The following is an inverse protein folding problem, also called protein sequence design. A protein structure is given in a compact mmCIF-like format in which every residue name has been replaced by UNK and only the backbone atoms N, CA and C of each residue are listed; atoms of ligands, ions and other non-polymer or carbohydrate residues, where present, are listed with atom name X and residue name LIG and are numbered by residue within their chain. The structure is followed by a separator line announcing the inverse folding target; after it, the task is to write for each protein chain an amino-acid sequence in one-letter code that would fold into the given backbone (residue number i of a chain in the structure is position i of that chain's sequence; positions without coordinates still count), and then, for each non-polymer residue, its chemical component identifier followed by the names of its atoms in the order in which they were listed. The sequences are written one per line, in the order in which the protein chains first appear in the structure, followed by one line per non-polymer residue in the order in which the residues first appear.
data_IF_389160873317
#
_entry.id   IF_389160873317
#
_cell.length_a   1.000
_cell.length_b   1.000
_cell.length_c   1.000
_cell.angle_alpha   90.00
_cell.angle_beta   90.00
_cell.angle_gamma   90.00
#
_symmetry.space_group_name_H-M   'P 1'
#
loop_
_entity.id
_entity.type
_entity.pdbx_description
1 polymer ?
#
# COMPACT_ATOMS: atom_id res chain seq x y z
N UNK A 1 18.97 22.84 6.60
CA UNK A 1 17.60 21.97 6.81
C UNK A 1 17.31 21.44 8.41
N UNK A 2 16.29 21.98 8.87
CA UNK A 2 16.33 21.51 10.41
C UNK A 2 16.75 19.61 10.50
N UNK A 3 16.74 19.42 11.49
CA UNK A 3 16.99 18.11 11.49
C UNK A 3 15.87 17.01 11.50
N UNK A 4 14.93 17.99 12.37
CA UNK A 4 13.84 17.27 12.67
C UNK A 4 13.02 17.18 11.90
N UNK A 5 13.27 18.01 10.43
CA UNK A 5 12.78 18.22 9.04
C UNK A 5 12.54 17.33 8.30
N UNK A 6 14.27 16.57 8.57
CA UNK A 6 14.61 15.47 7.43
C UNK A 6 13.99 14.41 7.88
N UNK A 7 14.30 13.85 9.44
CA UNK A 7 13.43 13.02 10.14
C UNK A 7 12.17 12.91 9.46
N UNK A 8 11.53 14.17 9.85
CA UNK A 8 9.64 14.01 9.20
C UNK A 8 9.35 13.32 8.13
N UNK A 9 10.51 14.04 6.93
CA UNK A 9 10.34 13.74 5.53
C UNK A 9 10.77 12.49 4.91
N UNK A 10 11.56 11.74 5.93
CA UNK A 10 12.66 10.62 5.90
C UNK A 10 11.58 9.30 6.25
N UNK A 11 10.57 10.07 7.79
CA UNK A 11 9.79 9.13 7.82
C UNK A 11 8.30 9.30 7.47
N UNK A 12 7.79 10.19 6.50
CA UNK A 12 6.61 10.08 5.64
C UNK A 12 6.94 9.55 4.52
N UNK A 13 8.21 9.59 3.95
CA UNK A 13 8.76 9.17 1.96
C UNK A 13 8.72 7.36 2.41
N UNK A 14 9.18 6.98 3.79
CA UNK A 14 9.07 5.82 3.50
C UNK A 14 7.58 4.79 4.27
N UNK A 15 6.92 5.87 5.09
CA UNK A 15 5.96 5.33 5.20
C UNK A 15 4.65 5.27 3.39
N UNK A 16 4.66 6.39 3.16
CA UNK A 16 4.71 6.55 1.59
C UNK A 16 4.83 5.04 0.73
N UNK A 17 6.37 5.03 0.60
CA UNK A 17 6.67 3.94 -0.16
C UNK A 17 6.01 2.58 0.36
N UNK A 18 6.18 2.37 1.74
CA UNK A 18 5.49 0.72 2.38
C UNK A 18 4.03 0.88 1.75
N UNK A 19 3.29 2.00 1.66
CA UNK A 19 1.86 2.29 1.31
C UNK A 19 1.86 1.86 -0.38
N UNK A 20 2.75 2.61 -1.12
CA UNK A 20 2.76 2.24 -2.73
C UNK A 20 3.03 1.10 -2.56
N UNK A 21 4.34 0.38 -1.98
CA UNK A 21 4.29 -1.67 -2.52
C UNK A 21 2.88 -2.13 -2.08
N UNK A 22 2.39 -1.94 -0.83
CA UNK A 22 1.16 -2.97 -0.43
C UNK A 22 0.38 -2.51 -1.54
N UNK A 23 -0.22 -1.44 -1.96
CA UNK A 23 -1.46 -1.46 -2.39
C UNK A 23 -0.64 -1.47 -4.57
N UNK A 24 0.25 -1.39 -4.79
CA UNK A 24 0.83 -1.97 -6.07
C UNK A 24 1.17 -3.58 -5.60
N UNK A 25 1.62 -4.31 -4.89
CA UNK A 25 2.12 -5.56 -4.44
C UNK A 25 0.78 -6.20 -5.01
N UNK A 26 -0.13 -6.00 -3.82
CA UNK A 26 -1.69 -6.54 -4.05
C UNK A 26 -2.29 -6.05 -5.17
N UNK A 27 -2.41 -5.40 -5.50
CA UNK A 27 -3.35 -5.05 -7.01
C UNK A 27 -2.30 -5.95 -8.47
N UNK A 28 -1.09 -5.64 -8.37
CA UNK A 28 -0.09 -6.87 -9.06
C UNK A 28 0.09 -8.46 -9.26
N UNK A 29 -0.52 -9.07 -7.55
CA UNK A 29 -0.81 -10.18 -7.34
C UNK A 29 -2.15 -10.67 -7.75
N UNK A 30 -3.11 -9.50 -7.60
CA UNK A 30 -4.53 -10.22 -7.51
C UNK A 30 -5.04 -10.03 -9.78
N UNK A 31 -4.11 -8.96 -10.01
CA UNK A 31 -4.26 -9.12 -11.59
C UNK A 31 -3.46 -10.34 -12.30
N UNK A 32 -2.53 -10.73 -11.31
CA UNK A 32 -1.69 -12.32 -11.84
C UNK A 32 -2.90 -13.18 -11.57
N UNK A 33 -3.34 -13.07 -10.42
CA UNK A 33 -4.51 -14.31 -9.97
C UNK A 33 -5.74 -14.02 -11.01
N UNK A 34 -6.05 -13.19 -11.15
CA UNK A 34 -7.85 -12.79 -12.06
C UNK A 34 -7.34 -13.35 -13.44
N UNK A 35 -6.20 -12.99 -13.66
CA UNK A 35 -5.56 -13.58 -15.20
C UNK A 35 -5.66 -14.93 -15.26
N UNK A 36 -4.94 -15.27 -14.02
CA UNK A 36 -5.21 -17.16 -14.30
C UNK A 36 -6.09 -18.10 -13.86
N UNK A 37 -7.23 -17.14 -13.27
CA UNK A 37 -8.57 -17.88 -12.83
C UNK A 37 -9.49 -17.97 -14.08
N UNK A 38 -9.15 -16.90 -14.53
CA UNK A 38 -10.06 -16.35 -15.92
C UNK A 38 -11.28 -15.50 -15.48
N UNK A 39 -11.30 -15.10 -13.80
CA UNK A 39 -12.45 -14.67 -13.34
C UNK A 39 -12.82 -13.12 -13.62
N UNK A 40 -13.62 -12.28 -13.93
CA UNK A 40 -13.79 -11.22 -13.39
C UNK A 40 -12.50 -10.54 -12.62
N UNK A 41 -12.15 -9.01 -12.51
CA UNK A 41 -11.08 -8.67 -11.56
C UNK A 41 -11.28 -8.36 -10.45
N UNK A 42 -12.13 -9.13 -9.66
CA UNK A 42 -12.86 -9.27 -8.30
C UNK A 42 -11.38 -9.71 -7.60
N UNK A 43 -10.36 -10.52 -7.46
CA UNK A 43 -9.72 -10.75 -6.72
C UNK A 43 -8.42 -9.25 -6.67
N UNK A 44 -8.21 -9.11 -7.82
CA UNK A 44 -7.89 -7.79 -7.65
C UNK A 44 -8.57 -6.41 -7.12
N UNK A 45 -9.70 -6.41 -7.32
CA UNK A 45 -10.57 -5.59 -6.53
C UNK A 45 -10.41 -5.48 -4.99
N UNK A 46 -10.63 -6.85 -4.32
CA UNK A 46 -10.66 -6.95 -2.76
C UNK A 46 -9.49 -6.84 -2.46
N UNK A 47 -8.05 -7.46 -2.78
CA UNK A 47 -6.62 -7.53 -2.71
C UNK A 47 -6.50 -5.88 -2.59
N UNK A 48 -6.99 -5.25 -3.81
CA UNK A 48 -6.41 -3.95 -4.09
C UNK A 48 -7.07 -2.83 -2.37
N UNK A 49 -8.63 -3.44 -1.91
CA UNK A 49 -9.13 -2.61 -0.97
C UNK A 49 -8.84 -3.19 0.13
N UNK A 50 -7.88 -4.44 0.73
CA UNK A 50 -7.40 -4.98 1.75
C UNK A 50 -5.73 -4.36 1.97
N UNK A 51 -5.19 -3.86 0.91
CA UNK A 51 -3.85 -3.19 0.70
C UNK A 51 -4.39 -1.85 0.99
N UNK A 52 -5.39 -1.21 1.08
CA UNK A 52 -5.74 0.05 0.76
C UNK A 52 -6.13 0.29 2.58
N UNK A 53 -6.67 -0.55 2.66
CA UNK A 53 -7.04 -0.57 3.87
C UNK A 53 -6.03 -0.68 5.05
N UNK A 54 -5.18 -1.61 5.10
CA UNK A 54 -3.97 -2.31 5.77
C UNK A 54 -2.72 -0.53 5.80
N UNK A 55 -2.22 -0.08 4.06
CA UNK A 55 -1.51 0.65 4.31
C UNK A 55 -1.74 2.47 4.86
N UNK A 56 -3.65 2.56 5.22
CA UNK A 56 -3.86 3.51 5.98
C UNK A 56 -3.62 2.97 7.19
N UNK A 57 -4.26 1.60 7.70
CA UNK A 57 -4.30 1.36 9.15
C UNK A 57 -2.45 1.78 9.68
N UNK A 58 -1.62 1.06 8.71
CA UNK A 58 -0.14 1.68 9.36
C UNK A 58 0.31 3.20 9.09
N UNK A 59 -0.42 4.03 7.98
CA UNK A 59 0.43 5.19 8.07
C UNK A 59 -0.62 5.93 9.14
N UNK A 60 -1.93 5.21 9.96
CA UNK A 60 -2.67 6.06 10.71
C UNK A 60 -1.91 5.52 12.45
N UNK A 61 -1.62 4.28 12.49
CA UNK A 61 -0.26 3.77 13.24
C UNK A 61 0.71 4.78 13.46
N UNK A 62 1.61 5.42 12.75
CA UNK A 62 3.06 6.13 12.13
C UNK A 62 2.58 7.47 12.61
N UNK A 63 0.99 7.81 12.80
CA UNK A 63 0.86 9.27 12.82
C UNK A 63 0.69 9.31 14.38
N UNK A 64 0.14 8.12 15.05
CA UNK A 64 -0.24 8.21 16.28
C UNK A 64 0.73 7.66 16.92
#
# INVERSE_FOLDING_TARGET
MDKDMVKALAMATSAGLTLLFCIGGFIWIGYKLDTWMDTMPLCMVILGLVGAVTGFYMLYKQVK
#
